data_IF_197148291092
#
_entry.id   IF_197148291092
#
_cell.length_a   1.000
_cell.length_b   1.000
_cell.length_c   1.000
_cell.angle_alpha   90.00
_cell.angle_beta   90.00
_cell.angle_gamma   90.00
#
_symmetry.space_group_name_H-M   'P 1'
#
loop_
_entity.id
_entity.type
_entity.pdbx_description
1 polymer ?
#
# COMPACT_ATOMS: atom_id res chain seq x y z
N UNK A 1 12.14 38.98 -54.60
CA UNK A 1 12.45 38.41 -53.25
C UNK A 1 11.36 37.45 -52.33
N UNK A 2 11.68 36.41 -52.49
CA UNK A 2 10.65 35.89 -51.05
C UNK A 2 10.75 36.32 -49.47
N UNK A 3 9.53 36.19 -49.51
CA UNK A 3 9.88 36.46 -47.41
C UNK A 3 9.12 35.62 -46.97
N UNK A 4 9.78 34.40 -46.46
CA UNK A 4 8.70 33.23 -46.01
C UNK A 4 7.67 33.23 -44.68
N UNK A 5 6.81 32.48 -44.98
CA UNK A 5 5.54 32.61 -44.18
C UNK A 5 6.50 31.30 -43.12
N UNK A 6 6.33 31.71 -41.43
CA UNK A 6 6.47 30.91 -40.65
C UNK A 6 5.55 30.85 -39.86
N UNK A 7 5.15 29.15 -39.86
CA UNK A 7 3.75 28.62 -39.41
C UNK A 7 4.47 28.11 -38.21
N UNK A 8 3.72 28.50 -36.51
CA UNK A 8 4.48 28.32 -35.54
C UNK A 8 2.68 27.49 -35.05
N UNK A 9 2.42 26.06 -34.80
CA UNK A 9 1.49 25.56 -34.14
C UNK A 9 2.14 25.08 -32.96
N UNK A 10 1.49 25.95 -31.84
CA UNK A 10 1.54 25.79 -30.65
C UNK A 10 0.84 25.02 -30.13
N UNK A 11 1.00 23.85 -29.90
CA UNK A 11 0.52 22.29 -29.16
C UNK A 11 0.21 22.58 -27.51
N UNK A 12 -0.97 22.93 -27.24
CA UNK A 12 -1.33 23.32 -25.78
C UNK A 12 -0.93 21.65 -24.99
N UNK A 13 0.04 21.40 -24.30
CA UNK A 13 -0.50 20.50 -23.78
C UNK A 13 -1.23 20.78 -22.63
N UNK A 14 -2.20 19.57 -22.32
CA UNK A 14 -3.18 19.23 -21.26
C UNK A 14 -2.54 18.90 -20.08
N UNK A 15 -2.48 19.60 -18.76
CA UNK A 15 -1.95 18.92 -17.88
C UNK A 15 -3.15 19.01 -16.31
N UNK A 16 -3.46 17.14 -16.67
CA UNK A 16 -4.73 16.99 -15.96
C UNK A 16 -3.89 16.80 -14.38
N UNK A 17 -4.40 17.44 -13.13
CA UNK A 17 -3.74 17.37 -12.26
C UNK A 17 -5.09 16.85 -11.23
N UNK A 18 -5.01 15.76 -10.94
CA UNK A 18 -5.73 15.11 -10.59
C UNK A 18 -5.19 14.99 -8.80
N UNK A 19 -5.60 15.30 -7.89
CA UNK A 19 -5.28 15.69 -6.52
C UNK A 19 -5.80 14.31 -5.41
N UNK A 20 -5.49 13.71 -4.88
CA UNK A 20 -6.03 13.06 -3.47
C UNK A 20 -6.58 13.23 -2.06
N UNK A 21 -7.03 13.45 -1.47
CA UNK A 21 -7.00 14.18 -0.02
C UNK A 21 -6.72 13.05 1.42
N UNK A 22 -6.32 13.59 2.09
CA UNK A 22 -5.93 13.10 3.26
C UNK A 22 -7.08 12.97 4.45
N UNK A 23 -8.05 12.27 4.67
CA UNK A 23 -8.83 11.66 5.71
C UNK A 23 -8.36 12.04 6.91
N UNK A 24 -8.64 13.19 8.07
CA UNK A 24 -8.16 12.94 9.42
C UNK A 24 -9.73 12.82 10.28
N UNK A 25 -9.85 11.39 10.43
CA UNK A 25 -10.54 11.18 11.59
C UNK A 25 -10.07 11.22 12.88
N UNK A 26 -10.20 12.64 13.62
CA UNK A 26 -10.46 13.08 15.21
C UNK A 26 -11.40 12.42 15.83
N UNK A 27 -11.52 11.08 16.27
CA UNK A 27 -12.30 10.10 17.28
C UNK A 27 -11.66 10.92 18.54
N UNK A 28 -12.43 12.13 19.05
CA UNK A 28 -12.24 11.96 20.43
C UNK A 28 -13.03 11.12 21.73
N UNK A 29 -12.37 10.27 22.07
CA UNK A 29 -12.89 9.64 23.03
C UNK A 29 -12.08 9.53 24.60
N UNK A 30 -13.09 10.45 25.57
CA UNK A 30 -12.30 10.18 27.01
C UNK A 30 -12.26 8.66 27.56
N UNK A 31 -11.77 8.02 28.58
CA UNK A 31 -12.04 6.93 29.50
C UNK A 31 -13.06 6.57 30.36
N UNK A 32 -13.71 5.84 30.30
CA UNK A 32 -14.21 5.39 31.48
C UNK A 32 -13.51 3.75 31.96
N UNK A 33 -13.33 3.37 33.12
CA UNK A 33 -12.81 2.25 33.91
C UNK A 33 -13.96 0.91 33.64
N UNK A 34 -13.72 -0.07 33.83
CA UNK A 34 -14.03 -1.10 34.81
C UNK A 34 -13.56 -2.49 34.64
N UNK A 35 -12.89 -3.08 35.15
CA UNK A 35 -12.40 -3.95 35.80
C UNK A 35 -13.20 -5.53 35.31
N UNK A 36 -12.70 -6.48 35.56
CA UNK A 36 -13.41 -7.75 36.28
C UNK A 36 -12.57 -9.47 35.22
N UNK A 37 -11.38 -9.47 35.72
CA UNK A 37 -11.23 -11.02 35.58
C UNK A 37 -11.89 -12.57 35.46
N UNK A 38 -10.97 -13.45 34.99
CA UNK A 38 -10.64 -14.61 34.96
C UNK A 38 -11.69 -16.44 34.62
N UNK A 39 -10.02 -17.01 34.21
CA UNK A 39 -9.96 -18.48 34.10
C UNK A 39 -10.54 -19.01 33.12
N UNK A 40 -9.27 -19.78 32.57
CA UNK A 40 -8.75 -21.38 32.22
C UNK A 40 -10.21 -22.12 32.32
N UNK A 41 -9.93 -23.33 31.41
CA UNK A 41 -9.55 -24.51 31.07
C UNK A 41 -9.52 -25.22 30.06
N UNK A 42 -8.46 -25.87 29.41
CA UNK A 42 -8.33 -27.04 28.33
C UNK A 42 -8.42 -28.21 29.51
N UNK A 43 -8.10 -29.07 29.14
CA UNK A 43 -8.46 -30.63 27.47
C UNK A 43 -8.71 -31.53 27.84
N UNK A 44 -8.25 -32.64 26.79
CA UNK A 44 -8.07 -33.88 26.85
C UNK A 44 -8.56 -34.57 25.33
N UNK A 45 -7.96 -35.62 24.74
CA UNK A 45 -7.05 -36.23 24.30
C UNK A 45 -7.75 -38.10 24.41
N UNK A 46 -8.65 -38.28 23.27
CA UNK A 46 -8.71 -40.31 23.23
C UNK A 46 -8.83 -40.77 21.86
N UNK A 47 -8.10 -41.60 21.61
CA UNK A 47 -8.36 -42.93 20.31
C UNK A 47 -8.46 -43.83 20.48
N UNK A 48 -9.40 -44.38 19.67
CA UNK A 48 -9.82 -45.60 19.83
C UNK A 48 -8.96 -47.06 19.19
N UNK A 49 -8.94 -48.16 19.92
CA UNK A 49 -8.02 -49.15 19.23
C UNK A 49 -8.90 -50.01 18.68
N UNK A 50 -8.86 -51.12 17.84
CA UNK A 50 -9.88 -51.68 16.86
C UNK A 50 -9.47 -53.23 17.64
N UNK A 51 -10.92 -53.64 18.61
CA UNK A 51 -11.07 -55.28 18.44
C UNK A 51 -12.54 -55.38 19.06
N UNK A 52 -13.19 -56.17 18.08
CA UNK A 52 -14.13 -57.15 18.05
C UNK A 52 -14.78 -57.86 16.71
N UNK A 53 -14.52 -59.02 17.61
CA UNK A 53 -15.20 -59.97 16.53
C UNK A 53 -15.34 -60.26 15.10
N UNK A 54 -15.13 -62.19 14.94
CA UNK A 54 -15.80 -62.47 13.66
C UNK A 54 -15.23 -62.52 12.41
N UNK A 55 -13.99 -62.63 11.97
CA UNK A 55 -13.61 -63.65 10.34
C UNK A 55 -12.04 -63.57 10.79
N UNK A 56 -11.37 -64.11 10.18
CA UNK A 56 -9.77 -64.30 10.09
C UNK A 56 -9.19 -63.23 8.89
N UNK A 57 -9.25 -61.69 9.35
CA UNK A 57 -9.41 -60.83 8.98
C UNK A 57 -7.67 -60.82 8.48
N UNK A 58 -7.17 -60.47 7.72
CA UNK A 58 -5.53 -60.19 7.21
C UNK A 58 -5.45 -58.22 7.85
N UNK A 59 -4.68 -58.51 8.65
CA UNK A 59 -4.81 -56.97 9.05
C UNK A 59 -3.46 -56.61 8.88
N UNK A 60 -3.57 -55.20 7.98
CA UNK A 60 -2.22 -54.72 7.57
C UNK A 60 -1.72 -53.19 8.27
N UNK A 61 -0.11 -53.05 8.85
CA UNK A 61 -0.20 -51.94 9.21
C UNK A 61 0.26 -51.17 8.29
N UNK A 62 -0.35 -50.06 7.65
CA UNK A 62 0.14 -48.94 7.08
C UNK A 62 0.41 -47.58 7.81
N UNK A 63 1.15 -46.68 6.73
CA UNK A 63 1.37 -44.97 7.60
C UNK A 63 0.80 -44.25 6.33
N UNK A 64 -0.24 -43.16 6.99
CA UNK A 64 -0.77 -42.04 7.02
C UNK A 64 -0.46 -41.27 6.69
N UNK A 65 0.23 -40.32 6.08
CA UNK A 65 0.59 -39.30 5.57
C UNK A 65 -0.38 -38.30 5.11
N UNK A 66 -0.71 -36.92 6.40
CA UNK A 66 -1.28 -36.06 5.92
C UNK A 66 -1.24 -34.65 6.91
N UNK A 67 -1.17 -33.51 6.07
CA UNK A 67 -0.53 -31.87 6.36
C UNK A 67 1.25 -32.22 6.50
N UNK A 68 2.15 -33.18 6.28
CA UNK A 68 3.63 -33.38 5.82
C UNK A 68 3.60 -34.16 7.98
N UNK A 69 2.52 -34.62 8.79
CA UNK A 69 2.25 -35.49 9.65
C UNK A 69 2.11 -36.93 9.14
N UNK A 70 2.62 -37.65 10.04
CA UNK A 70 2.34 -39.61 10.01
C UNK A 70 1.76 -40.23 10.99
N UNK A 71 0.77 -40.78 10.82
CA UNK A 71 -0.30 -41.37 11.28
C UNK A 71 0.06 -42.96 10.73
N UNK A 72 0.01 -43.98 11.77
CA UNK A 72 0.85 -45.59 12.23
C UNK A 72 -0.75 -45.98 11.99
N UNK A 73 -1.95 -46.44 11.26
CA UNK A 73 -2.93 -47.16 11.10
C UNK A 73 -2.72 -48.59 10.54
N UNK A 74 -3.67 -49.32 11.18
CA UNK A 74 -3.68 -50.54 11.02
C UNK A 74 -5.78 -51.17 10.54
N UNK A 75 -5.54 -51.64 9.24
CA UNK A 75 -6.82 -51.83 8.26
C UNK A 75 -6.67 -53.49 8.34
N UNK A 76 -7.81 -54.25 7.88
CA UNK A 76 -8.39 -55.09 6.91
C UNK A 76 -8.14 -55.05 5.54
N UNK A 77 -7.84 -56.23 5.14
CA UNK A 77 -7.62 -56.48 3.88
C UNK A 77 -8.32 -55.95 2.93
N UNK A 78 -9.75 -56.53 3.45
CA UNK A 78 -10.93 -56.44 2.51
C UNK A 78 -11.59 -55.54 2.86
N UNK A 79 -11.18 -54.56 3.23
CA UNK A 79 -12.13 -53.30 3.34
C UNK A 79 -11.56 -52.26 2.33
N UNK A 80 -12.88 -51.92 1.96
CA UNK A 80 -12.67 -50.76 0.47
C UNK A 80 -12.44 -49.67 0.91
N UNK A 81 -11.77 -48.80 0.03
CA UNK A 81 -11.05 -47.46 0.41
C UNK A 81 -12.40 -46.19 0.98
N UNK A 82 -13.22 -46.63 0.62
CA UNK A 82 -14.51 -45.88 1.40
C UNK A 82 -14.71 -46.18 3.05
N UNK A 83 -14.68 -47.24 3.52
CA UNK A 83 -14.72 -47.54 4.81
C UNK A 83 -13.40 -47.29 5.35
N UNK A 84 -12.55 -47.32 4.41
CA UNK A 84 -11.07 -46.71 5.25
C UNK A 84 -10.78 -44.92 5.38
N UNK A 85 -11.22 -44.38 4.24
CA UNK A 85 -11.95 -42.90 4.45
C UNK A 85 -12.62 -42.60 5.71
N UNK A 86 -13.28 -43.60 6.18
CA UNK A 86 -14.27 -42.80 7.30
C UNK A 86 -13.76 -43.69 8.48
N UNK A 87 -12.44 -44.81 8.47
CA UNK A 87 -11.97 -44.95 9.71
C UNK A 87 -10.88 -43.76 9.83
N UNK A 88 -10.16 -43.33 8.70
CA UNK A 88 -9.12 -41.99 9.11
C UNK A 88 -9.72 -40.50 9.03
N UNK A 89 -10.82 -40.45 8.91
CA UNK A 89 -11.82 -39.40 9.23
C UNK A 89 -11.66 -38.91 10.58
N UNK A 90 -11.89 -40.13 11.19
CA UNK A 90 -11.86 -40.07 12.82
C UNK A 90 -9.94 -39.50 13.27
N UNK A 91 -8.97 -39.67 12.94
CA UNK A 91 -8.10 -39.65 12.97
C UNK A 91 -7.41 -38.46 12.60
N UNK A 92 -7.95 -38.14 11.03
CA UNK A 92 -6.96 -36.68 10.87
C UNK A 92 -8.43 -35.61 10.77
N UNK A 93 -9.28 -36.05 11.04
CA UNK A 93 -10.54 -34.67 10.94
C UNK A 93 -10.93 -34.72 9.59
N UNK A 94 -10.57 -35.11 9.07
CA UNK A 94 -11.09 -34.64 7.55
C UNK A 94 -12.06 -35.42 7.10
N UNK A 95 -13.01 -34.81 6.32
CA UNK A 95 -14.44 -35.77 6.07
C UNK A 95 -14.38 -36.80 4.80
N UNK A 96 -14.75 -38.26 5.15
CA UNK A 96 -14.80 -39.26 3.64
C UNK A 96 -14.89 -38.58 2.55
N UNK A 97 -15.35 -37.68 2.65
CA UNK A 97 -15.89 -37.58 0.63
C UNK A 97 -15.06 -36.36 0.50
N UNK A 98 -14.40 -35.77 1.02
CA UNK A 98 -13.13 -34.83 0.80
C UNK A 98 -11.98 -35.36 1.21
N UNK A 99 -11.55 -36.00 1.06
CA UNK A 99 -10.28 -37.13 1.17
C UNK A 99 -10.17 -37.63 -0.29
N UNK A 100 -8.90 -37.38 -0.57
CA UNK A 100 -8.38 -37.99 -1.88
C UNK A 100 -7.12 -39.02 -1.21
N UNK A 101 -7.37 -40.05 -1.36
CA UNK A 101 -6.41 -40.83 -0.92
C UNK A 101 -5.38 -41.62 -2.48
N UNK A 102 -4.18 -41.49 -1.65
CA UNK A 102 -3.01 -41.61 -2.80
C UNK A 102 -1.66 -42.53 -2.17
N UNK A 103 -2.18 -43.61 -3.29
CA UNK A 103 -1.21 -44.61 -3.45
C UNK A 103 -1.07 -45.81 -4.50
N UNK A 104 0.14 -45.21 -5.28
CA UNK A 104 0.83 -45.65 -6.49
C UNK A 104 -0.41 -45.13 -7.65
N UNK A 105 -1.07 -43.71 -7.51
CA UNK A 105 -2.00 -43.74 -8.18
C UNK A 105 -3.51 -42.97 -7.20
N UNK A 106 -4.21 -42.78 -8.03
CA UNK A 106 -5.40 -42.20 -7.12
C UNK A 106 -6.12 -43.39 -6.66
N UNK A 107 -6.41 -43.96 -5.66
CA UNK A 107 -7.06 -44.48 -4.95
C UNK A 107 -8.65 -44.59 -4.90
N UNK A 108 -9.46 -45.49 -5.95
CA UNK A 108 -10.83 -45.28 -6.38
C UNK A 108 -11.43 -46.21 -4.94
N UNK A 109 -12.52 -45.09 -4.46
CA UNK A 109 -13.36 -45.64 -3.54
C UNK A 109 -13.99 -47.49 -3.43
N UNK A 110 -14.38 -47.79 -4.49
CA UNK A 110 -14.60 -49.17 -4.78
C UNK A 110 -13.74 -49.95 -4.66
N UNK A 111 -11.83 -49.67 -4.91
CA UNK A 111 -11.07 -50.97 -4.52
C UNK A 111 -10.52 -51.38 -3.23
N UNK A 112 -9.83 -53.06 -2.97
CA UNK A 112 -10.00 -53.02 -1.66
C UNK A 112 -8.31 -52.82 -1.12
N UNK A 113 -8.23 -52.75 -0.16
CA UNK A 113 -6.42 -52.61 0.13
C UNK A 113 -5.74 -53.95 -0.52
N UNK A 114 -6.42 -55.08 -0.58
CA UNK A 114 -5.73 -56.41 -1.70
C UNK A 114 -5.49 -55.73 -2.76
N UNK A 115 -6.09 -55.14 -3.53
CA UNK A 115 -5.86 -55.00 -4.99
C UNK A 115 -4.81 -53.88 -5.42
N UNK A 116 -5.16 -53.07 -4.39
CA UNK A 116 -3.68 -51.82 -4.31
C UNK A 116 -2.78 -52.57 -3.46
N UNK A 117 -2.47 -53.84 -2.98
CA UNK A 117 -1.13 -54.26 -3.21
C UNK A 117 -0.30 -53.48 -1.76
N UNK A 118 -1.40 -53.09 -1.01
CA UNK A 118 -0.90 -52.54 0.28
C UNK A 118 0.17 -53.32 0.73
N UNK A 119 1.26 -53.25 1.70
CA UNK A 119 2.47 -53.92 1.99
C UNK A 119 2.73 -53.29 3.61
N UNK A 120 3.02 -54.13 4.28
CA UNK A 120 3.12 -53.90 5.65
C UNK A 120 4.38 -52.83 5.56
N UNK A 121 3.98 -51.21 6.71
CA UNK A 121 5.02 -50.37 6.44
C UNK A 121 4.68 -49.04 5.14
N UNK A 122 3.76 -49.40 4.40
CA UNK A 122 3.24 -48.38 3.17
C UNK A 122 3.12 -46.94 3.57
N UNK A 123 3.85 -46.19 2.70
CA UNK A 123 3.47 -44.74 3.21
C UNK A 123 1.90 -44.37 2.10
N UNK A 124 0.57 -44.10 2.43
CA UNK A 124 -0.43 -43.46 1.68
C UNK A 124 -0.47 -42.04 2.40
N UNK A 125 -0.68 -40.99 0.98
CA UNK A 125 -0.42 -39.65 1.37
C UNK A 125 -2.37 -39.26 0.59
N UNK A 126 -2.79 -38.51 1.97
CA UNK A 126 -4.57 -37.99 1.74
C UNK A 126 -4.15 -36.70 1.48
N UNK A 127 -4.73 -36.58 0.75
CA UNK A 127 -4.89 -34.88 0.38
C UNK A 127 -6.57 -34.33 0.52
N UNK A 128 -6.97 -33.40 1.68
CA UNK A 128 -8.16 -33.37 1.98
C UNK A 128 -8.66 -32.17 2.93
N UNK A 129 -9.37 -31.23 3.39
CA UNK A 129 -9.35 -30.64 3.93
C UNK A 129 -10.09 -30.42 5.20
N UNK A 130 -9.77 -29.97 6.47
CA UNK A 130 -11.27 -30.38 7.43
C UNK A 130 -12.30 -29.18 7.30
N UNK A 131 -13.73 -29.60 8.11
CA UNK A 131 -14.37 -28.71 8.28
C UNK A 131 -14.10 -27.49 8.49
N UNK A 132 -12.87 -27.51 9.36
CA UNK A 132 -12.99 -25.83 9.48
C UNK A 132 -12.18 -24.90 8.57
N UNK A 133 -11.52 -25.85 7.74
CA UNK A 133 -10.94 -25.67 6.82
C UNK A 133 -11.97 -24.82 5.04
N UNK A 134 -12.73 -25.53 5.67
CA UNK A 134 -13.87 -25.11 4.31
C UNK A 134 -14.94 -24.06 5.10
N UNK A 135 -15.58 -24.49 6.37
CA UNK A 135 -15.53 -23.09 6.54
C UNK A 135 -15.21 -21.74 6.79
N UNK A 136 -13.93 -21.63 6.54
CA UNK A 136 -13.23 -20.37 6.81
C UNK A 136 -13.16 -19.97 5.26
N UNK A 137 -13.68 -20.55 4.26
CA UNK A 137 -14.12 -20.14 2.48
C UNK A 137 -15.64 -20.26 2.15
N UNK A 138 -15.86 -19.94 2.79
CA UNK A 138 -17.10 -20.39 2.98
C UNK A 138 -17.88 -19.19 3.09
N UNK A 139 -17.47 -18.29 3.88
CA UNK A 139 -17.86 -16.56 4.66
C UNK A 139 -17.56 -15.74 3.74
N UNK A 140 -18.85 -15.24 2.54
CA UNK A 140 -18.96 -14.47 1.55
C UNK A 140 -19.03 -12.92 2.39
N UNK A 141 -18.21 -12.12 3.09
CA UNK A 141 -18.28 -10.80 3.65
C UNK A 141 -17.55 -9.79 2.43
N UNK A 142 -18.13 -9.56 1.74
CA UNK A 142 -17.79 -7.66 1.54
C UNK A 142 -17.42 -6.88 2.62
N UNK A 143 -16.74 -6.30 2.24
CA UNK A 143 -15.64 -5.36 2.43
C UNK A 143 -15.17 -5.26 3.63
N UNK A 144 -13.92 -5.05 3.68
CA UNK A 144 -12.62 -4.22 4.57
C UNK A 144 -12.82 -4.40 6.21
N UNK A 145 -12.04 -5.09 6.84
CA UNK A 145 -11.11 -4.37 7.90
C UNK A 145 -10.30 -5.89 8.32
N UNK A 146 -8.95 -5.42 8.56
CA UNK A 146 -8.03 -5.71 9.54
C UNK A 146 -7.31 -7.17 9.61
N UNK A 147 -6.47 -7.54 8.52
CA UNK A 147 -5.72 -8.52 8.90
C UNK A 147 -4.56 -7.96 9.54
N UNK A 148 -4.34 -7.38 10.93
CA UNK A 148 -2.68 -7.81 11.53
C UNK A 148 -2.88 -8.99 12.00
N UNK A 149 -1.30 -9.89 11.79
CA UNK A 149 -1.09 -11.14 11.94
C UNK A 149 -1.47 -12.26 11.38
N UNK A 150 -1.21 -12.83 11.39
CA UNK A 150 0.66 -13.25 11.15
C UNK A 150 1.44 -14.55 10.02
N UNK A 151 2.30 -14.49 9.37
CA UNK A 151 3.37 -15.22 8.93
C UNK A 151 4.41 -15.27 9.18
N UNK A 152 4.60 -15.27 10.87
CA UNK A 152 5.90 -16.05 10.57
C UNK A 152 6.69 -17.00 10.32
N UNK A 153 7.27 -16.87 8.97
CA UNK A 153 7.94 -18.40 8.50
C UNK A 153 9.33 -17.88 9.02
N UNK A 154 10.05 -18.37 10.38
CA UNK A 154 10.86 -18.00 10.16
C UNK A 154 12.47 -18.02 9.13
N UNK A 155 12.14 -17.00 8.65
CA UNK A 155 13.39 -16.37 7.64
C UNK A 155 14.20 -14.61 8.52
N UNK A 156 14.85 -15.17 8.51
CA UNK A 156 16.00 -14.07 9.74
C UNK A 156 15.62 -12.67 8.93
N UNK A 157 15.29 -12.12 9.96
CA UNK A 157 15.49 -10.22 9.46
C UNK A 157 16.28 -9.74 8.51
N UNK A 158 15.62 -8.87 6.86
CA UNK A 158 16.36 -8.88 5.50
C UNK A 158 17.84 -7.79 6.04
N UNK A 159 17.59 -7.33 7.13
CA UNK A 159 18.90 -6.07 7.54
C UNK A 159 19.78 -7.24 8.09
N UNK A 160 19.36 -8.68 8.68
CA UNK A 160 20.10 -9.34 9.09
C UNK A 160 20.75 -9.95 8.09
N UNK A 161 20.49 -10.65 7.07
CA UNK A 161 21.01 -11.12 6.34
C UNK A 161 22.32 -10.94 5.77
N UNK A 162 23.40 -11.55 5.55
CA UNK A 162 24.58 -10.96 4.92
C UNK A 162 25.13 -10.50 4.06
N UNK A 163 23.95 -10.72 2.91
CA UNK A 163 23.99 -9.49 1.70
C UNK A 163 24.19 -8.13 1.90
N UNK A 164 22.83 -7.84 2.96
CA UNK A 164 22.43 -6.75 3.12
C UNK A 164 22.90 -6.02 3.62
N UNK A 165 23.25 -7.00 5.54
CA UNK A 165 23.96 -6.20 6.03
C UNK A 165 25.32 -5.70 5.79
N UNK A 166 25.85 -6.38 4.97
CA UNK A 166 27.55 -5.29 4.35
C UNK A 166 27.04 -4.28 3.58
N UNK A 167 25.61 -4.26 3.17
CA UNK A 167 25.72 -2.77 1.94
C UNK A 167 25.17 -1.81 3.50
N UNK A 168 24.45 -2.00 4.45
CA UNK A 168 24.54 -1.20 5.14
C UNK A 168 25.44 -0.86 6.47
N UNK A 169 26.44 -1.71 6.37
CA UNK A 169 27.76 -1.34 7.35
C UNK A 169 28.76 -0.73 6.26
N UNK A 170 28.75 -1.16 4.75
CA UNK A 170 29.52 -0.37 3.62
C UNK A 170 29.00 1.16 3.84
N UNK A 171 27.74 1.35 3.63
CA UNK A 171 27.19 2.80 3.26
C UNK A 171 25.99 2.96 4.15
N UNK A 172 26.43 3.44 5.13
CA UNK A 172 25.61 4.23 6.19
C UNK A 172 24.08 5.07 5.40
N UNK A 173 23.91 5.90 6.56
CA UNK A 173 22.72 7.01 5.73
C UNK A 173 23.07 7.75 4.98
N UNK A 174 22.71 7.86 3.79
CA UNK A 174 22.66 8.65 3.19
C UNK A 174 22.74 10.56 3.55
N UNK A 175 23.09 11.20 3.34
CA UNK A 175 22.70 12.43 3.86
C UNK A 175 21.52 13.03 3.18
N UNK A 176 21.85 13.19 2.04
CA UNK A 176 20.54 13.73 0.96
C UNK A 176 19.13 12.51 1.46
N UNK A 177 19.45 11.52 1.88
CA UNK A 177 17.79 10.96 2.35
C UNK A 177 17.01 11.79 2.87
N UNK A 178 15.69 11.85 2.22
CA UNK A 178 14.40 12.27 2.30
C UNK A 178 14.43 11.87 4.11
N UNK A 179 13.61 12.60 4.96
CA UNK A 179 13.19 11.97 6.57
C UNK A 179 12.25 11.07 5.93
N UNK A 180 11.66 9.71 6.87
CA UNK A 180 11.34 8.91 6.65
C UNK A 180 10.04 9.06 8.04
N UNK A 181 8.76 8.78 7.74
CA UNK A 181 7.88 8.60 8.95
C UNK A 181 6.77 8.05 8.75
N UNK A 182 6.42 7.68 10.36
CA UNK A 182 6.10 6.62 10.61
C UNK A 182 4.34 6.28 10.63
N UNK A 183 3.49 5.61 10.26
CA UNK A 183 2.46 5.34 10.95
C UNK A 183 0.93 5.85 10.45
N UNK A 184 1.32 5.91 8.20
CA UNK A 184 0.14 6.07 7.83
C UNK A 184 0.44 5.43 6.64
N UNK A 185 -0.69 5.37 5.69
CA UNK A 185 -0.17 4.69 3.96
C UNK A 185 -0.71 6.30 3.29
N UNK A 186 0.06 7.00 2.36
CA UNK A 186 0.08 8.14 1.66
C UNK A 186 -0.16 6.96 0.10
N UNK A 187 -0.91 8.15 -0.89
CA UNK A 187 0.04 7.78 -2.36
C UNK A 187 1.00 7.78 -2.76
N UNK A 188 1.37 7.62 -3.66
CA UNK A 188 2.87 6.98 -4.74
C UNK A 188 2.77 9.11 -4.78
N UNK A 189 4.27 9.53 -4.18
CA UNK A 189 4.06 11.15 -4.57
C UNK A 189 4.43 10.94 -6.51
N UNK A 190 4.15 12.64 -6.34
CA UNK A 190 4.62 13.06 -7.81
C UNK A 190 5.87 13.61 -8.05
N UNK A 191 6.27 14.08 -7.15
CA UNK A 191 7.88 14.16 -7.10
C UNK A 191 8.80 13.23 -6.88
N UNK A 192 10.03 12.74 -7.45
CA UNK A 192 10.77 11.59 -7.27
C UNK A 192 11.36 11.80 -5.67
N UNK A 193 11.35 10.71 -5.45
CA UNK A 193 12.15 10.17 -4.08
C UNK A 193 13.51 10.17 -4.40
N UNK A 194 14.74 11.17 -3.79
CA UNK A 194 16.41 10.52 -4.13
C UNK A 194 17.08 10.38 -2.66
N UNK A 195 17.77 9.96 -2.62
CA UNK A 195 18.98 10.08 -1.89
C UNK A 195 18.88 8.74 -1.21
N UNK A 196 18.61 7.79 -2.17
CA UNK A 196 18.40 5.91 -1.52
C UNK A 196 20.00 5.34 -2.36
N UNK A 197 19.87 3.98 -2.11
CA UNK A 197 20.86 3.12 -2.49
C UNK A 197 20.51 1.88 -3.34
N UNK A 198 21.43 1.66 -3.88
CA UNK A 198 21.62 0.37 -4.67
C UNK A 198 22.42 -0.70 -3.79
N UNK A 199 22.65 -1.84 -4.71
CA UNK A 199 23.43 -2.68 -3.42
C UNK A 199 24.96 -2.57 -3.67
N UNK A 200 25.16 -1.77 -4.68
CA UNK A 200 26.63 -1.16 -5.13
C UNK A 200 26.79 0.07 -4.24
N UNK A 201 26.20 0.57 -3.76
CA UNK A 201 26.13 2.24 -2.77
C UNK A 201 26.01 2.93 -4.08
N UNK A 202 25.24 2.83 -5.53
CA UNK A 202 25.42 3.73 -6.35
C UNK A 202 23.99 4.39 -5.58
N UNK A 203 23.79 6.07 -6.37
CA UNK A 203 22.37 6.40 -5.59
C UNK A 203 21.34 5.91 -6.74
N UNK A 204 20.55 6.18 -5.70
CA UNK A 204 19.09 5.60 -6.89
C UNK A 204 17.85 6.78 -6.35
N UNK A 205 17.70 7.04 -7.37
CA UNK A 205 15.88 8.26 -7.59
C UNK A 205 14.93 7.01 -8.00
N UNK A 206 13.56 7.30 -6.97
CA UNK A 206 12.55 6.41 -8.01
C UNK A 206 11.60 7.87 -8.77
N UNK A 207 11.29 7.35 -9.32
CA UNK A 207 10.55 8.59 -10.16
C UNK A 207 8.87 7.25 -10.20
N UNK A 208 7.37 7.72 -10.11
CA UNK A 208 6.68 7.39 -10.64
C UNK A 208 6.00 8.30 -11.43
N UNK A 209 5.50 7.55 -12.45
CA UNK A 209 4.91 8.24 -13.87
C UNK A 209 3.46 7.20 -13.91
N UNK A 210 3.25 7.82 -12.88
CA UNK A 210 1.17 6.74 -13.26
C UNK A 210 0.60 7.31 -14.22
N UNK A 211 0.67 8.12 -15.04
CA UNK A 211 0.44 8.79 -16.28
C UNK A 211 0.57 7.75 -17.44
N UNK A 212 1.87 6.90 -17.28
CA UNK A 212 2.58 6.34 -18.45
C UNK A 212 2.53 4.79 -17.56
N UNK A 213 1.92 4.55 -16.35
CA UNK A 213 1.55 3.39 -15.67
C UNK A 213 3.50 2.86 -15.44
N UNK A 214 4.54 3.67 -15.09
CA UNK A 214 5.80 3.50 -14.96
C UNK A 214 6.34 4.14 -14.12
N UNK A 215 7.61 2.99 -13.76
CA UNK A 215 8.35 3.38 -12.51
C UNK A 215 9.90 3.57 -13.04
N UNK A 216 10.24 4.82 -12.95
CA UNK A 216 11.68 4.97 -13.40
C UNK A 216 12.15 4.55 -12.20
N UNK A 217 13.44 4.40 -12.01
CA UNK A 217 14.60 3.70 -11.35
C UNK A 217 16.13 4.92 -12.35
N UNK A 218 16.02 5.63 -11.86
CA UNK A 218 17.50 6.59 -12.31
C UNK A 218 18.72 6.38 -10.97
N UNK A 219 19.60 6.28 -11.82
CA UNK A 219 21.17 6.00 -11.29
C UNK A 219 22.16 7.24 -11.66
N UNK A 220 23.27 7.69 -11.53
CA UNK A 220 23.84 8.40 -11.70
C UNK A 220 24.50 8.32 -13.20
N UNK A 221 24.39 6.77 -13.70
CA UNK A 221 25.11 6.21 -15.18
C UNK A 221 23.62 6.26 -16.20
N UNK A 222 22.62 5.67 -15.45
CA UNK A 222 21.16 5.95 -16.45
C UNK A 222 19.98 5.61 -15.54
N UNK A 223 18.82 6.10 -16.14
CA UNK A 223 17.44 5.67 -16.08
C UNK A 223 16.58 4.43 -16.52
N UNK A 224 16.27 3.50 -15.91
CA UNK A 224 15.58 2.38 -16.35
C UNK A 224 14.25 2.62 -16.02
N UNK A 225 13.53 2.25 -17.11
CA UNK A 225 12.40 2.36 -17.32
C UNK A 225 11.42 1.42 -16.85
N UNK A 226 10.69 1.10 -15.95
CA UNK A 226 9.85 -0.25 -15.67
C UNK A 226 8.73 0.09 -15.90
N UNK A 227 7.76 -0.87 -16.96
CA UNK A 227 6.49 -0.77 -16.53
C UNK A 227 5.75 -0.95 -15.47
N UNK A 228 4.67 -0.76 -14.53
CA UNK A 228 4.31 -1.01 -13.27
C UNK A 228 3.93 -2.54 -13.27
N UNK A 229 3.31 -2.61 -14.59
CA UNK A 229 2.76 -4.35 -14.83
C UNK A 229 3.55 -5.35 -14.99
N UNK A 230 5.06 -5.02 -14.93
CA UNK A 230 5.83 -6.13 -14.61
C UNK A 230 6.61 -6.67 -13.52
N UNK A 231 5.82 -5.57 -12.47
CA UNK A 231 6.57 -5.95 -11.45
C UNK A 231 6.08 -6.69 -10.54
N UNK A 232 6.15 -8.33 -10.25
CA UNK A 232 5.58 -9.41 -9.79
C UNK A 232 5.05 -8.90 -8.04
N UNK A 233 5.88 -8.61 -7.86
CA UNK A 233 6.10 -8.18 -6.06
C UNK A 233 6.75 -7.25 -5.52
N UNK A 234 6.29 -6.42 -4.38
CA UNK A 234 7.45 -5.85 -3.83
C UNK A 234 7.46 -6.28 -2.39
N UNK A 235 8.63 -6.58 -1.97
CA UNK A 235 8.74 -6.62 -0.47
C UNK A 235 9.68 -5.57 0.30
N UNK A 236 8.72 -5.08 1.67
CA UNK A 236 9.48 -4.17 2.67
C UNK A 236 9.94 -4.25 3.81
N UNK A 237 10.72 -4.13 4.42
CA UNK A 237 11.18 -4.77 5.84
C UNK A 237 11.84 -3.25 6.55
N UNK A 238 11.31 -2.51 7.89
CA UNK A 238 11.90 -1.80 8.53
C UNK A 238 13.61 -2.03 8.86
N UNK A 239 14.49 -0.80 8.80
CA UNK A 239 15.92 -1.14 9.41
C UNK A 239 15.46 -1.19 11.11
N UNK A 240 16.60 -2.09 11.52
CA UNK A 240 17.06 -2.31 12.89
C UNK A 240 17.66 -1.01 13.42
N UNK A 241 17.22 -0.29 14.09
CA UNK A 241 17.35 0.59 14.62
C UNK A 241 17.53 1.79 13.89
N UNK A 242 16.47 1.65 12.53
CA UNK A 242 16.23 3.12 12.09
C UNK A 242 14.84 2.83 11.27
N UNK A 243 13.92 2.57 12.27
CA UNK A 243 12.27 2.09 12.10
C UNK A 243 11.62 2.95 10.89
N UNK A 244 12.05 4.50 10.79
CA UNK A 244 11.89 5.52 9.90
C UNK A 244 11.87 5.41 7.96
N UNK A 245 13.00 3.94 8.33
CA UNK A 245 13.16 3.98 6.79
C UNK A 245 13.13 1.95 6.49
N UNK A 246 13.25 2.17 5.13
CA UNK A 246 12.83 0.35 4.73
C UNK A 246 13.89 -0.09 3.92
N UNK A 247 14.23 -1.51 3.90
CA UNK A 247 14.95 -2.26 2.64
C UNK A 247 13.47 -2.76 1.42
N UNK A 248 13.69 -2.46 0.92
CA UNK A 248 12.66 -2.69 -0.25
C UNK A 248 13.09 -3.21 -1.50
N UNK A 249 12.69 -4.70 -1.97
CA UNK A 249 13.15 -5.45 -3.03
C UNK A 249 12.10 -5.60 -4.45
N UNK A 250 12.23 -4.89 -5.05
CA UNK A 250 11.17 -4.83 -6.01
C UNK A 250 11.82 -6.29 -7.32
N UNK A 251 10.60 -7.14 -7.29
CA UNK A 251 10.87 -8.51 -7.99
C UNK A 251 10.26 -8.33 -9.87
N UNK A 252 11.18 -7.72 -10.10
CA UNK A 252 11.28 -7.04 -11.85
C UNK A 252 11.77 -8.30 -12.89
N UNK A 253 11.78 -9.99 -12.13
CA UNK A 253 11.93 -11.35 -12.75
C UNK A 253 10.75 -12.50 -12.32
N UNK A 254 11.02 -13.21 -12.92
CA UNK A 254 10.43 -14.77 -12.15
C UNK A 254 11.27 -15.68 -10.93
N UNK A 255 12.57 -14.76 -10.83
CA UNK A 255 13.24 -15.49 -9.46
C UNK A 255 13.41 -14.73 -8.34
N UNK A 256 13.52 -15.07 -7.00
CA UNK A 256 13.94 -14.27 -6.00
C UNK A 256 15.14 -13.31 -6.28
N UNK A 257 15.93 -13.87 -7.01
CA UNK A 257 17.39 -13.32 -8.08
C UNK A 257 17.54 -11.90 -8.17
N UNK A 258 16.09 -11.95 -9.05
CA UNK A 258 16.23 -11.14 -9.92
C UNK A 258 15.83 -9.73 -9.18
N UNK A 259 15.31 -9.54 -8.13
CA UNK A 259 14.75 -8.31 -6.92
C UNK A 259 15.53 -7.27 -7.02
N UNK A 260 15.31 -6.19 -7.57
CA UNK A 260 16.26 -4.83 -7.71
C UNK A 260 16.00 -4.27 -6.00
N UNK A 261 17.45 -4.30 -5.13
CA UNK A 261 17.14 -3.78 -3.86
C UNK A 261 17.38 -2.12 -3.81
N UNK A 262 16.61 -1.72 -3.03
CA UNK A 262 17.21 -0.20 -2.65
C UNK A 262 16.89 -0.37 -0.78
N UNK A 263 17.71 0.50 -0.68
CA UNK A 263 17.96 1.00 0.93
C UNK A 263 17.57 1.93 1.20
N UNK A 264 17.99 1.93 2.48
CA UNK A 264 17.48 3.68 2.73
C UNK A 264 15.76 4.67 2.51
N UNK A 265 15.42 3.23 2.08
CA UNK A 265 14.10 3.95 1.50
C UNK A 265 13.01 4.35 2.31
N UNK A 266 12.99 5.97 2.67
CA UNK A 266 12.21 6.40 3.88
C UNK A 266 10.68 5.94 3.56
N UNK A 267 9.94 5.10 4.79
CA UNK A 267 8.84 5.38 5.15
C UNK A 267 8.13 6.07 5.02
N UNK A 268 6.84 6.17 3.72
CA UNK A 268 6.44 7.19 3.76
C UNK A 268 5.53 7.82 4.28
N UNK A 269 5.98 9.19 4.61
CA UNK A 269 5.31 9.86 5.07
C UNK A 269 5.74 11.65 4.48
N UNK A 270 4.68 12.38 3.97
CA UNK A 270 4.55 13.96 4.05
C UNK A 270 3.76 14.70 4.00
N UNK A 271 2.68 14.76 4.78
CA UNK A 271 2.18 15.72 5.63
C UNK A 271 2.69 15.31 7.32
N UNK A 272 3.15 16.74 7.86
CA UNK A 272 3.53 17.14 8.98
C UNK A 272 2.77 17.84 9.68
N UNK A 273 1.89 16.55 10.46
CA UNK A 273 0.35 17.25 11.49
C UNK A 273 1.11 17.88 12.66
N UNK A 274 2.38 18.13 13.04
CA UNK A 274 2.74 19.06 14.05
C UNK A 274 3.03 20.53 13.30
N UNK A 275 3.39 20.35 12.27
CA UNK A 275 3.64 21.19 11.59
C UNK A 275 2.08 22.37 11.17
N UNK A 276 1.43 21.22 10.57
CA UNK A 276 -0.11 21.87 10.38
C UNK A 276 -0.48 22.50 11.50
N UNK A 277 -0.43 21.58 12.80
CA UNK A 277 -1.22 21.89 13.97
C UNK A 277 -0.24 23.46 14.28
N UNK A 278 0.60 23.53 14.38
CA UNK A 278 1.90 24.87 14.57
C UNK A 278 1.79 26.03 13.62
N UNK A 279 1.42 25.84 12.38
CA UNK A 279 0.94 27.15 11.37
C UNK A 279 -0.42 27.45 11.56
N UNK A 280 -1.06 26.53 12.47
CA UNK A 280 -2.64 26.70 12.47
C UNK A 280 -2.85 27.68 14.07
N UNK A 281 -2.04 27.76 14.70
CA UNK A 281 -1.49 28.66 15.63
C UNK A 281 -1.82 30.44 15.22
N UNK A 282 -1.13 30.02 14.24
CA UNK A 282 -0.62 31.78 14.04
C UNK A 282 -1.91 32.29 12.85
N UNK A 283 -3.04 31.45 12.54
CA UNK A 283 -4.01 32.22 11.41
C UNK A 283 -5.05 31.25 11.70
N UNK A 284 -6.53 32.11 11.43
CA UNK A 284 -7.65 31.07 11.95
C UNK A 284 -8.45 30.99 9.83
N UNK A 285 -9.24 30.41 9.74
CA UNK A 285 -9.86 30.39 8.89
C UNK A 285 -10.77 31.87 9.15
N UNK A 286 -10.83 32.35 7.37
CA UNK A 286 -11.16 33.92 7.09
C UNK A 286 -12.49 34.26 7.92
N UNK A 287 -12.21 34.99 8.95
CA UNK A 287 -13.82 35.49 9.42
C UNK A 287 -15.28 35.54 9.05
N UNK A 288 -15.00 36.04 7.47
CA UNK A 288 -16.05 35.80 6.60
C UNK A 288 -16.87 34.46 6.38
N UNK A 289 -16.13 33.57 6.29
CA UNK A 289 -16.34 32.11 6.13
C UNK A 289 -17.57 31.75 7.06
N UNK A 290 -18.19 30.53 6.44
CA UNK A 290 -19.42 30.22 7.82
C UNK A 290 -18.54 29.55 9.32
N UNK A 291 -19.27 29.52 9.73
CA UNK A 291 -18.90 28.68 11.12
C UNK A 291 -18.14 27.37 10.51
N UNK A 292 -19.95 26.66 10.37
CA UNK A 292 -19.63 25.21 9.81
C UNK A 292 -18.64 25.06 8.45
N UNK A 293 -18.13 26.13 7.79
CA UNK A 293 -17.22 25.98 6.64
C UNK A 293 -16.02 24.99 7.26
N UNK A 294 -16.21 23.86 6.64
CA UNK A 294 -14.56 23.25 6.62
C UNK A 294 -13.35 23.22 6.36
N UNK A 295 -11.90 23.84 7.08
CA UNK A 295 -11.05 23.86 6.14
C UNK A 295 -10.19 21.98 5.68
N UNK A 296 -9.97 22.08 4.62
CA UNK A 296 -8.54 20.98 4.16
C UNK A 296 -7.51 20.81 5.43
N UNK A 297 -7.23 19.80 5.50
CA UNK A 297 -5.50 19.59 6.26
C UNK A 297 -4.49 20.08 5.49
N UNK A 298 -4.69 20.40 4.29
CA UNK A 298 -3.74 21.22 3.68
C UNK A 298 -3.59 22.90 3.47
N UNK A 299 -2.82 23.35 4.04
CA UNK A 299 -2.19 24.67 3.87
C UNK A 299 -0.75 24.93 2.73
N UNK A 300 -1.32 25.81 1.82
CA UNK A 300 -0.32 26.26 0.81
C UNK A 300 0.45 27.75 1.35
N UNK A 301 1.74 27.85 1.30
CA UNK A 301 1.92 29.02 1.41
C UNK A 301 2.77 29.24 -0.16
N UNK A 302 2.47 30.74 -0.66
CA UNK A 302 3.27 30.31 -1.80
C UNK A 302 4.21 32.02 -1.61
N UNK A 303 5.18 31.73 -2.33
CA UNK A 303 6.38 33.09 -2.05
C UNK A 303 6.68 33.34 -3.89
N UNK A 304 7.07 34.55 -3.36
CA UNK A 304 7.41 35.41 -4.72
C UNK A 304 8.05 36.39 -4.85
N UNK A 305 9.12 36.25 -5.07
CA UNK A 305 10.03 37.60 -5.94
C UNK A 305 9.16 38.61 -6.89
N UNK A 306 9.52 39.64 -7.35
CA UNK A 306 9.68 40.69 -8.13
C UNK A 306 8.96 40.18 -9.34
N UNK A 307 8.16 40.87 -9.62
CA UNK A 307 8.16 40.06 -11.34
C UNK A 307 6.82 39.61 -11.64
N UNK A 308 6.97 38.30 -12.63
CA UNK A 308 5.59 37.68 -13.32
C UNK A 308 5.37 36.57 -12.26
N UNK A 309 4.63 36.21 -11.78
CA UNK A 309 4.31 35.16 -10.91
C UNK A 309 3.76 33.95 -11.32
N UNK A 310 2.50 33.23 -10.87
CA UNK A 310 2.11 32.25 -11.87
C UNK A 310 1.45 32.51 -13.16
N UNK A 311 1.27 31.94 -14.20
CA UNK A 311 1.01 32.09 -15.65
C UNK A 311 -0.76 31.93 -15.75
N UNK A 312 -0.92 32.17 -16.75
CA UNK A 312 -2.43 32.08 -16.73
C UNK A 312 -2.93 30.68 -16.82
N UNK A 313 -3.60 30.40 -15.88
CA UNK A 313 -3.94 29.22 -15.97
C UNK A 313 -5.41 28.42 -15.19
N UNK A 314 -5.89 27.70 -15.31
CA UNK A 314 -6.93 27.20 -13.81
C UNK A 314 -6.39 25.83 -13.07
N UNK A 315 -6.95 26.11 -11.83
CA UNK A 315 -6.49 24.91 -10.97
C UNK A 315 -7.18 23.84 -10.99
N UNK A 316 -6.43 22.49 -10.77
CA UNK A 316 -7.45 21.33 -10.38
C UNK A 316 -7.28 20.84 -8.69
N UNK A 317 -8.11 22.23 -7.86
CA UNK A 317 -8.61 21.95 -6.59
C UNK A 317 -9.85 21.34 -6.67
N UNK A 318 -9.83 20.48 -5.58
CA UNK A 318 -11.56 19.89 -5.34
C UNK A 318 -12.83 20.88 -4.98
N UNK A 319 -12.43 21.88 -4.00
CA UNK A 319 -13.04 23.11 -3.32
C UNK A 319 -12.83 24.42 -4.09
N UNK A 320 -13.14 25.08 -3.95
CA UNK A 320 -13.18 27.13 -3.85
C UNK A 320 -11.84 27.07 -2.94
N UNK A 321 -10.83 27.95 -3.11
CA UNK A 321 -9.71 28.09 -2.08
C UNK A 321 -9.81 29.74 -2.05
N UNK A 322 -9.38 30.09 -0.66
CA UNK A 322 -9.33 31.24 -0.47
C UNK A 322 -7.49 31.62 0.07
N UNK A 323 -6.78 32.67 -0.29
CA UNK A 323 -5.48 33.38 -0.25
C UNK A 323 -5.47 34.62 0.62
N UNK A 324 -4.61 34.69 1.82
CA UNK A 324 -4.35 35.94 2.52
C UNK A 324 -2.96 36.31 2.31
N UNK A 325 -2.89 37.44 2.39
CA UNK A 325 -1.81 38.02 2.02
C UNK A 325 -0.91 38.44 3.03
N UNK A 326 0.14 37.88 3.85
CA UNK A 326 1.04 37.44 5.24
C UNK A 326 2.16 39.09 5.02
N UNK A 327 2.73 39.16 3.38
CA UNK A 327 3.54 40.28 3.12
C UNK A 327 3.90 40.73 1.94
N UNK A 328 4.19 41.84 1.75
CA UNK A 328 4.09 41.84 0.02
C UNK A 328 2.82 42.58 -0.46
N UNK A 329 2.79 42.58 -2.05
CA UNK A 329 1.47 42.98 -3.01
C UNK A 329 1.75 42.32 -3.74
N UNK A 330 0.47 41.73 -4.20
CA UNK A 330 0.22 40.41 -5.51
C UNK A 330 -0.96 40.85 -6.38
N UNK A 331 -0.24 41.08 -7.27
CA UNK A 331 -1.98 41.48 -8.34
C UNK A 331 -2.46 40.10 -8.72
N UNK A 332 -3.65 39.66 -9.21
CA UNK A 332 -4.23 38.64 -9.65
C UNK A 332 -5.00 39.40 -10.91
N UNK A 333 -4.74 38.93 -11.48
CA UNK A 333 -5.54 39.08 -13.13
C UNK A 333 -6.59 37.90 -13.14
N UNK A 334 -7.72 37.66 -13.19
CA UNK A 334 -8.84 37.03 -13.09
C UNK A 334 -9.07 36.84 -14.55
N UNK A 335 -9.53 35.96 -15.32
CA UNK A 335 -10.17 36.20 -16.86
C UNK A 335 -11.00 34.88 -16.89
N UNK A 336 -12.29 35.74 -17.45
CA UNK A 336 -13.81 34.45 -17.48
C UNK A 336 -13.26 33.23 -18.09
N UNK A 337 -14.24 32.06 -17.95
CA UNK A 337 -13.75 31.32 -18.59
C UNK A 337 -14.69 31.37 -20.13
N UNK A 338 -13.62 30.74 -21.31
CA UNK A 338 -14.18 31.08 -22.65
C UNK A 338 -16.37 30.70 -22.68
N UNK A 339 -16.43 29.76 -22.38
CA UNK A 339 -17.91 29.58 -22.33
C UNK A 339 -18.86 30.95 -21.97
N UNK A 340 -18.23 31.87 -20.71
CA UNK A 340 -18.68 33.27 -20.45
C UNK A 340 -18.53 34.28 -21.13
N UNK A 341 -17.36 34.19 -22.03
CA UNK A 341 -16.96 35.34 -22.96
C UNK A 341 -17.89 36.34 -23.25
N UNK A 342 -19.04 35.81 -23.78
CA UNK A 342 -20.42 36.36 -24.07
C UNK A 342 -20.88 37.07 -23.82
N UNK A 343 -21.21 36.23 -22.72
CA UNK A 343 -21.71 37.35 -21.52
C UNK A 343 -21.11 38.36 -20.69
N UNK A 344 -19.38 38.26 -20.28
CA UNK A 344 -18.72 38.96 -19.25
C UNK A 344 -17.60 39.16 -20.29
N UNK A 345 -17.43 40.23 -20.86
CA UNK A 345 -16.20 40.72 -21.53
C UNK A 345 -14.99 41.33 -20.82
N UNK A 346 -14.39 40.71 -19.50
CA UNK A 346 -13.92 41.54 -18.30
C UNK A 346 -12.75 40.41 -17.75
N UNK A 347 -11.78 41.37 -17.97
CA UNK A 347 -10.46 40.59 -17.12
C UNK A 347 -10.38 41.90 -15.65
N UNK A 348 -10.92 40.78 -14.71
CA UNK A 348 -10.44 41.82 -13.29
C UNK A 348 -8.95 41.75 -12.60
N UNK A 349 -8.64 42.65 -12.20
CA UNK A 349 -7.44 43.16 -11.83
C UNK A 349 -7.20 43.62 -10.01
N UNK A 350 -7.30 42.26 -9.72
CA UNK A 350 -7.45 42.32 -7.89
C UNK A 350 -5.92 42.84 -7.25
N UNK A 351 -5.63 43.79 -6.81
CA UNK A 351 -4.27 43.81 -6.34
C UNK A 351 -4.10 43.82 -4.42
N UNK A 352 -3.67 43.11 -3.94
CA UNK A 352 -3.94 42.59 -2.71
C UNK A 352 -2.47 42.98 -1.89
N UNK A 353 -3.12 43.48 -1.13
CA UNK A 353 -1.77 44.22 0.11
C UNK A 353 -1.52 43.27 1.19
N UNK A 354 -0.61 43.39 2.12
CA UNK A 354 -0.91 42.52 3.49
C UNK A 354 -1.93 42.66 4.14
N UNK A 355 -2.33 41.22 5.05
CA UNK A 355 -3.46 41.85 5.27
C UNK A 355 -5.22 41.54 4.73
N UNK A 356 -5.07 41.43 3.09
CA UNK A 356 -5.97 41.34 2.74
C UNK A 356 -6.27 39.96 1.54
N UNK A 357 -7.55 39.18 2.13
CA UNK A 357 -7.61 38.11 2.14
C UNK A 357 -8.54 38.24 0.29
N UNK A 358 -7.96 37.39 -0.06
CA UNK A 358 -9.16 36.82 -1.34
C UNK A 358 -9.72 35.27 -1.62
N UNK A 359 -11.19 35.17 -1.49
CA UNK A 359 -11.93 34.05 -2.41
C UNK A 359 -11.83 33.81 -3.59
N UNK A 360 -11.61 33.07 -4.10
CA UNK A 360 -11.43 32.25 -5.91
C UNK A 360 -11.85 30.90 -6.11
N UNK A 361 -12.80 30.95 -6.52
CA UNK A 361 -12.53 29.16 -7.30
C UNK A 361 -11.84 29.19 -8.25
N UNK A 362 -10.80 29.09 -7.98
CA UNK A 362 -9.63 28.84 -9.54
C UNK A 362 -9.57 27.41 -10.31
N UNK A 363 -11.06 26.74 -9.79
CA UNK A 363 -11.43 25.70 -10.83
C UNK A 363 -11.84 26.50 -12.04
N UNK A 364 -12.77 27.32 -12.02
CA UNK A 364 -13.67 28.10 -12.96
C UNK A 364 -12.95 29.28 -13.38
N UNK A 365 -12.15 30.20 -12.87
CA UNK A 365 -11.44 31.32 -13.39
C UNK A 365 -9.90 31.11 -13.50
N UNK A 366 -9.59 31.43 -14.63
CA UNK A 366 -8.61 31.53 -15.36
C UNK A 366 -7.66 32.52 -14.57
N UNK A 367 -6.58 32.56 -13.94
CA UNK A 367 -5.60 33.38 -13.32
C UNK A 367 -4.31 33.98 -13.19
N UNK A 368 -3.86 34.92 -13.63
CA UNK A 368 -2.50 34.43 -13.62
C UNK A 368 -1.75 35.52 -12.04
N UNK A 369 -0.49 35.54 -11.78
CA UNK A 369 -0.35 36.39 -10.60
C UNK A 369 0.58 37.41 -11.16
N UNK A 370 0.87 38.47 -10.57
CA UNK A 370 1.83 39.97 -10.78
C UNK A 370 2.39 39.96 -9.42
N UNK A 371 4.07 39.62 -8.54
CA UNK A 371 4.40 40.37 -7.37
C UNK A 371 4.94 41.71 -7.62
N UNK A 372 4.43 42.49 -7.06
CA UNK A 372 4.97 44.19 -7.03
C UNK A 372 6.32 43.93 -6.42
N UNK A 373 7.27 45.19 -6.55
CA UNK A 373 8.59 45.30 -6.41
C UNK A 373 8.07 45.47 -4.48
N UNK A 374 9.64 45.93 -4.03
CA UNK A 374 9.82 46.75 -2.68
C UNK A 374 10.13 45.37 -1.50
N UNK A 375 9.21 44.47 -1.70
CA UNK A 375 9.30 43.46 -0.48
C UNK A 375 8.86 41.99 -1.45
N UNK A 376 9.33 40.83 -0.41
CA UNK A 376 8.68 39.61 -0.96
C UNK A 376 7.32 39.30 -0.50
N UNK A 377 6.58 38.99 -1.46
CA UNK A 377 4.85 38.76 -1.30
C UNK A 377 5.23 37.04 -0.74
N UNK A 378 4.66 36.92 0.53
CA UNK A 378 4.42 35.75 1.34
C UNK A 378 2.72 35.36 1.43
N UNK A 379 2.13 34.91 1.09
CA UNK A 379 0.69 34.37 1.34
C UNK A 379 0.50 33.11 2.00
N UNK A 380 -0.79 32.87 2.09
CA UNK A 380 -1.04 31.16 2.66
C UNK A 380 -2.69 31.30 2.19
N UNK A 381 -2.47 30.15 1.67
CA UNK A 381 -4.22 29.61 1.64
C UNK A 381 -4.55 28.32 1.69
N UNK A 382 -5.64 27.73 2.12
CA UNK A 382 -6.21 26.65 1.65
C UNK A 382 -7.59 26.40 1.02
N UNK A 383 -8.00 25.09 1.08
CA UNK A 383 -9.45 24.84 0.53
C UNK A 383 -10.28 25.11 1.87
N UNK A 384 -11.82 25.07 1.45
CA UNK A 384 -12.66 25.44 2.24
C UNK A 384 -13.98 24.86 1.61
N UNK A 385 -15.18 24.06 2.95
CA UNK A 385 -15.99 23.34 2.64
C UNK A 385 -15.91 22.31 2.78
#
# INVERSE_FOLDING_TARGET
MAEAAENSELSALKMENEQFECSADVNDSLPNDVEITDKDAQPTTETPNCSTADTPKECVPFKVVFNKQKFDVEFDLDKTISQVKTGIEKIIGVPATMQKIMFKGLARDDMTLRELKVTKGAKMLVVGSTLTDVLSVSTPTGEDKDETKEAATSKEPLSQQKVHKKVLEKYNKPEDVLPGFQGKKYPLPSQPISGMYNKSGGKVRLTFKLELDQLWIGTKERTDKIPMNTIKAVVTEALEGHEDYHIMGIQLGTTEASRYWVYWVPAQSNCDPEISVELRKHYEKPYFLPRDSEATSVDWIFMGGFGKGAHIHIDAVKRPSWQAMIAGKKTFMLIVPPECEHLCKYTLNVTMETGDILILDTNQWYHSTYIHPEEVSIAIGSEYD
#
